data_IF_090660777179
#
_entry.id   IF_090660777179
#
_cell.length_a   1.000
_cell.length_b   1.000
_cell.length_c   1.000
_cell.angle_alpha   90.00
_cell.angle_beta   90.00
_cell.angle_gamma   90.00
#
_symmetry.space_group_name_H-M   'P 1'
#
loop_
_entity.id
_entity.type
_entity.pdbx_description
1 polymer ?
#
# COMPACT_ATOMS: atom_id res chain seq x y z
N UNK A 1 9.01 -12.26 -20.71
CA UNK A 1 8.53 -13.49 -19.08
C UNK A 1 8.58 -12.16 -17.92
N UNK A 2 9.65 -11.37 -17.83
CA UNK A 2 9.98 -10.61 -17.36
C UNK A 2 8.61 -9.84 -16.66
N UNK A 3 8.29 -8.80 -17.59
CA UNK A 3 7.04 -7.96 -17.39
C UNK A 3 5.88 -9.00 -16.68
N UNK A 4 5.56 -10.02 -16.66
CA UNK A 4 4.73 -10.84 -16.47
C UNK A 4 4.56 -10.60 -15.20
N UNK A 5 6.00 -11.31 -15.17
CA UNK A 5 6.40 -11.63 -13.29
C UNK A 5 6.08 -10.44 -12.51
N UNK A 6 6.63 -8.93 -13.07
CA UNK A 6 6.46 -7.84 -12.32
C UNK A 6 4.46 -7.05 -11.95
N UNK A 7 3.72 -8.09 -13.30
CA UNK A 7 2.18 -7.27 -13.21
C UNK A 7 2.04 -8.36 -12.08
N UNK A 8 2.17 -9.55 -12.25
CA UNK A 8 1.61 -10.63 -11.41
C UNK A 8 2.59 -10.13 -9.11
N UNK A 9 3.52 -9.86 -9.49
CA UNK A 9 3.95 -9.20 -7.89
C UNK A 9 3.33 -8.12 -7.62
N UNK A 10 2.96 -7.50 -8.49
CA UNK A 10 1.71 -5.77 -8.45
C UNK A 10 0.90 -6.41 -8.20
N UNK A 11 -0.38 -7.25 -8.69
CA UNK A 11 -1.64 -7.74 -8.26
C UNK A 11 -1.40 -8.20 -7.39
N UNK A 12 -0.68 -9.02 -6.89
CA UNK A 12 -0.35 -10.04 -5.77
C UNK A 12 -0.36 -8.86 -4.74
N UNK A 13 0.70 -7.78 -4.58
CA UNK A 13 0.55 -6.78 -3.40
C UNK A 13 -0.75 -5.68 -3.33
N UNK A 14 -1.60 -5.47 -4.49
CA UNK A 14 -3.24 -4.86 -4.67
C UNK A 14 -3.33 -6.05 -3.67
N UNK A 15 -3.77 -7.38 -4.00
CA UNK A 15 -4.62 -8.86 -3.09
C UNK A 15 -4.14 -7.91 -1.56
N UNK A 16 -3.28 -8.35 -1.53
CA UNK A 16 -2.98 -8.56 -0.12
C UNK A 16 -3.08 -7.01 0.79
N UNK A 17 -2.70 -6.35 0.16
CA UNK A 17 -2.34 -5.07 0.70
C UNK A 17 -4.53 -4.41 0.78
N UNK A 18 -5.13 -4.58 -0.09
CA UNK A 18 -6.40 -4.84 0.03
C UNK A 18 -7.46 -5.32 0.99
N UNK A 19 -7.04 -6.57 1.18
CA UNK A 19 -7.30 -7.73 2.25
C UNK A 19 -6.67 -6.81 3.57
N UNK A 20 -5.98 -6.97 3.68
CA UNK A 20 -5.19 -6.25 5.08
C UNK A 20 -6.03 -4.65 5.64
N UNK A 21 -6.45 -3.55 4.42
CA UNK A 21 -7.31 -3.18 4.56
C UNK A 21 -8.09 -2.80 5.30
N UNK A 22 -9.10 -4.28 3.99
CA UNK A 22 -10.42 -4.33 4.67
C UNK A 22 -10.74 -4.70 5.87
N UNK A 23 -9.64 -6.10 6.26
CA UNK A 23 -9.57 -6.14 7.71
C UNK A 23 -9.69 -4.97 9.04
N UNK A 24 -8.51 -4.31 8.57
CA UNK A 24 -8.61 -2.88 9.35
C UNK A 24 -9.74 -1.61 9.18
N UNK A 25 -10.68 -2.47 7.87
CA UNK A 25 -11.56 -1.41 8.23
C UNK A 25 -12.95 -1.78 8.99
N UNK A 26 -12.71 -2.77 8.81
CA UNK A 26 -13.93 -3.61 9.92
C UNK A 26 -13.73 -3.08 11.61
N UNK A 27 -12.41 -2.46 11.78
CA UNK A 27 -12.66 -1.63 13.24
C UNK A 27 -13.23 -0.38 13.26
N UNK A 28 -14.19 0.42 11.87
CA UNK A 28 -15.48 0.77 12.21
C UNK A 28 -16.26 0.74 13.16
N UNK A 29 -16.79 -0.73 13.39
CA UNK A 29 -17.81 -1.22 13.87
C UNK A 29 -17.20 -1.59 15.47
N UNK A 30 -16.16 -1.21 15.83
CA UNK A 30 -16.00 -1.36 17.14
C UNK A 30 -15.91 0.17 18.07
N UNK A 31 -16.47 0.03 19.33
CA UNK A 31 -16.20 1.27 19.84
C UNK A 31 -14.82 1.77 20.21
N UNK A 32 -14.59 3.39 19.88
CA UNK A 32 -13.60 3.83 20.21
C UNK A 32 -12.51 4.42 19.18
N UNK A 33 -11.40 4.89 19.66
CA UNK A 33 -10.31 4.99 18.44
C UNK A 33 -9.59 4.05 17.39
N UNK A 34 -10.26 2.96 17.62
CA UNK A 34 -9.30 1.78 17.00
C UNK A 34 -9.14 2.22 15.53
N UNK A 35 -10.66 2.44 14.49
CA UNK A 35 -10.62 2.80 13.39
C UNK A 35 -9.60 3.73 12.63
N UNK A 36 -9.57 5.05 13.74
CA UNK A 36 -9.31 6.54 13.84
C UNK A 36 -7.82 6.01 13.49
N UNK A 37 -6.69 5.30 14.60
CA UNK A 37 -5.99 4.58 14.91
C UNK A 37 -5.20 4.00 13.32
N UNK A 38 -6.08 2.85 12.96
CA UNK A 38 -5.98 1.90 11.87
C UNK A 38 -5.93 2.46 10.56
N UNK A 39 -6.82 3.70 10.18
CA UNK A 39 -6.53 4.47 9.14
C UNK A 39 -5.22 5.68 9.42
N UNK A 40 -4.99 6.17 10.04
CA UNK A 40 -4.07 7.43 10.37
C UNK A 40 -2.90 6.74 10.59
N UNK A 41 -2.69 5.77 11.45
CA UNK A 41 -1.09 5.36 11.53
C UNK A 41 -0.67 3.37 10.49
N UNK A 42 -2.08 2.55 10.84
CA UNK A 42 -1.84 1.37 10.41
C UNK A 42 -1.61 1.37 9.41
N UNK A 43 -2.68 2.04 8.15
CA UNK A 43 -2.99 1.55 6.80
C UNK A 43 -1.30 2.32 6.09
N UNK A 44 -1.38 3.88 6.46
CA UNK A 44 0.02 4.28 5.73
C UNK A 44 1.38 3.74 5.64
N UNK A 45 1.76 3.12 7.30
CA UNK A 45 2.65 2.32 7.28
C UNK A 45 2.77 1.07 6.66
N UNK A 46 1.93 0.46 6.82
CA UNK A 46 1.41 -1.04 6.01
C UNK A 46 1.78 -1.01 4.51
N UNK A 47 0.84 0.68 3.95
CA UNK A 47 1.07 0.58 2.96
C UNK A 47 2.75 1.30 2.42
N UNK A 48 3.30 1.77 2.82
CA UNK A 48 4.72 2.04 2.87
C UNK A 48 5.32 0.80 2.57
N UNK A 49 5.39 0.08 3.86
CA UNK A 49 5.81 -1.27 3.68
C UNK A 49 5.91 -2.18 2.32
N UNK A 50 4.61 -2.29 1.99
CA UNK A 50 3.78 -2.97 0.92
C UNK A 50 5.08 -2.96 -0.63
N UNK A 51 4.81 -1.27 -0.61
CA UNK A 51 5.55 -0.48 -1.62
C UNK A 51 6.66 -0.76 -1.64
N UNK A 52 7.40 -0.63 -0.49
CA UNK A 52 8.92 -1.19 -0.56
C UNK A 52 9.34 -2.22 -1.02
N UNK A 53 8.50 -3.44 -0.48
CA UNK A 53 8.45 -4.98 -0.86
C UNK A 53 8.38 -5.20 -2.09
N UNK A 54 7.54 -4.49 -2.84
CA UNK A 54 6.82 -4.64 -4.45
C UNK A 54 7.95 -4.10 -5.21
N UNK A 55 8.55 -3.23 -4.78
CA UNK A 55 9.66 -2.51 -5.55
C UNK A 55 10.63 -3.17 -5.44
N UNK A 56 10.93 -4.36 -4.64
CA UNK A 56 12.14 -4.61 -4.34
C UNK A 56 12.34 -5.74 -4.84
N UNK A 57 10.97 -6.40 -4.88
CA UNK A 57 11.06 -7.45 -5.91
C UNK A 57 11.05 -7.63 -7.49
N UNK A 58 11.10 -5.99 -8.20
CA UNK A 58 11.39 -5.58 -8.88
C UNK A 58 10.16 -5.07 -9.78
N UNK A 59 8.65 -4.87 -8.99
CA UNK A 59 7.57 -3.93 -9.64
C UNK A 59 8.43 -2.60 -9.86
N UNK A 60 7.54 -1.94 -10.87
CA UNK A 60 8.36 -0.60 -11.35
C UNK A 60 7.46 0.35 -10.45
N UNK A 61 8.36 1.29 -9.84
CA UNK A 61 8.57 2.47 -8.76
C UNK A 61 7.05 3.09 -8.90
N UNK A 62 7.03 3.67 -10.37
CA UNK A 62 5.67 4.11 -10.57
C UNK A 62 4.15 3.71 -10.45
N UNK A 63 4.64 2.48 -10.27
CA UNK A 63 3.07 1.86 -9.92
C UNK A 63 3.19 1.35 -8.85
N UNK A 64 4.15 0.80 -8.27
CA UNK A 64 3.91 0.42 -6.45
C UNK A 64 3.37 0.85 -5.77
N UNK A 65 3.53 2.45 -5.85
CA UNK A 65 2.78 3.54 -4.77
C UNK A 65 1.29 3.28 -5.01
N UNK A 66 0.94 2.91 -5.91
CA UNK A 66 -0.83 3.28 -6.65
C UNK A 66 -1.65 2.02 -5.75
N UNK A 67 -1.22 0.90 -5.75
CA UNK A 67 -1.52 -0.27 -4.88
C UNK A 67 -2.50 -0.26 -3.49
N UNK A 68 -1.18 0.40 -2.83
CA UNK A 68 -1.37 1.08 -1.16
C UNK A 68 -3.04 2.08 -1.14
N UNK A 69 -3.03 3.39 -1.82
CA UNK A 69 -3.98 4.21 -1.72
C UNK A 69 -5.51 4.06 -2.05
N UNK A 70 -5.35 3.25 -3.42
CA UNK A 70 -6.12 2.25 -3.91
C UNK A 70 -7.20 1.59 -2.81
N UNK A 71 -5.81 0.69 -2.48
CA UNK A 71 -6.09 -0.52 -1.31
C UNK A 71 -7.61 0.24 0.11
N UNK A 72 -6.90 1.20 0.40
CA UNK A 72 -7.94 2.33 1.59
C UNK A 72 -8.72 2.74 0.70
N UNK A 73 -8.88 3.06 -0.03
CA UNK A 73 -10.53 3.85 -0.53
C UNK A 73 -10.95 2.53 -0.95
N UNK A 74 -10.77 1.97 -2.06
CA UNK A 74 -11.64 0.45 -1.90
C UNK A 74 -12.11 -0.68 -0.69
N UNK A 75 -11.29 -0.53 0.15
CA UNK A 75 -11.56 -1.42 1.60
C UNK A 75 -12.56 -0.26 2.58
N UNK A 76 -12.61 0.71 2.46
CA UNK A 76 -13.86 1.66 3.19
C UNK A 76 -15.19 1.40 2.58
N UNK A 77 -15.24 1.45 1.16
CA UNK A 77 -15.97 1.27 0.48
C UNK A 77 -16.44 -0.53 0.46
N UNK A 78 -16.16 -1.44 0.25
CA UNK A 78 -16.42 -2.42 0.47
C UNK A 78 -17.14 -2.80 1.74
N UNK A 79 -16.58 -2.21 2.69
CA UNK A 79 -16.57 -2.32 4.20
C UNK A 79 -18.44 -1.70 4.02
N UNK A 80 -18.46 -0.78 3.81
CA UNK A 80 -19.29 0.70 4.66
C UNK A 80 -20.21 0.68 3.10
N UNK A 81 -20.40 0.54 2.10
CA UNK A 81 -20.97 0.70 0.77
C UNK A 81 -20.82 2.30 0.26
N UNK A 82 -19.76 2.92 1.38
CA UNK A 82 -19.63 4.71 1.13
C UNK A 82 -18.82 4.56 0.51
N UNK A 83 -18.25 5.64 0.08
CA UNK A 83 -17.21 6.52 -0.12
C UNK A 83 -16.11 6.97 1.36
N UNK A 84 -15.16 6.93 1.51
CA UNK A 84 -14.37 7.63 2.61
C UNK A 84 -14.96 8.81 2.39
N UNK A 85 -15.70 9.07 3.96
CA UNK A 85 -15.62 10.84 4.60
C UNK A 85 -14.49 11.85 4.24
N UNK A 86 -13.13 11.13 4.88
CA UNK A 86 -12.01 11.63 4.81
C UNK A 86 -11.04 11.60 3.58
N UNK A 87 -10.43 12.57 2.65
CA UNK A 87 -9.40 12.39 1.97
C UNK A 87 -7.57 11.90 2.74
N UNK A 88 -7.82 12.39 4.12
CA UNK A 88 -6.58 12.58 4.45
C UNK A 88 -6.13 11.11 4.89
N UNK A 89 -6.80 10.06 5.19
CA UNK A 89 -5.87 8.46 5.23
C UNK A 89 -5.57 8.46 3.61
N UNK A 90 -6.27 8.39 2.96
CA UNK A 90 -6.14 7.67 1.96
C UNK A 90 -4.83 8.54 1.10
N UNK A 91 -4.76 9.75 1.19
CA UNK A 91 -3.64 10.92 1.02
C UNK A 91 -1.91 10.63 1.81
N UNK A 92 -2.55 10.67 3.04
CA UNK A 92 -1.46 9.84 3.86
C UNK A 92 -0.62 8.45 3.61
N UNK A 93 -1.37 7.77 3.02
CA UNK A 93 -1.21 6.30 2.57
C UNK A 93 -0.23 6.46 1.29
N UNK A 94 -1.03 7.44 0.34
CA UNK A 94 -0.37 7.63 -0.68
C UNK A 94 1.15 7.84 -0.86
N UNK A 95 1.46 8.97 0.20
CA UNK A 95 2.31 9.37 0.52
C UNK A 95 3.39 8.77 0.84
N UNK A 96 3.37 8.35 1.99
CA UNK A 96 4.20 7.50 2.63
C UNK A 96 4.51 5.98 1.42
N UNK A 97 3.52 5.69 0.68
CA UNK A 97 3.76 4.34 -0.11
C UNK A 97 4.61 4.91 -1.50
N UNK A 98 4.72 5.74 -1.48
CA UNK A 98 5.67 7.03 -2.50
C UNK A 98 7.04 6.44 -2.14
N UNK A 99 7.02 7.01 -0.47
CA UNK A 99 8.01 7.01 0.17
C UNK A 99 8.86 5.73 0.48
N UNK A 100 8.11 5.14 0.24
CA UNK A 100 8.32 3.03 0.19
C UNK A 100 9.07 2.76 -0.88
N UNK A 101 8.17 2.95 -1.69
CA UNK A 101 8.30 2.56 -3.06
C UNK A 101 9.96 3.11 -3.66
N UNK A 102 10.42 4.13 -3.60
CA UNK A 102 11.71 5.08 -3.75
C UNK A 102 12.48 4.66 -2.73
N UNK A 103 12.26 3.71 -1.54
CA UNK A 103 13.47 3.72 -0.44
C UNK A 103 13.60 1.91 -1.45
N UNK A 104 12.20 1.12 -1.80
CA UNK A 104 12.66 -0.17 -2.08
C UNK A 104 13.55 0.31 -3.80
N UNK A 105 13.45 1.54 -4.44
CA UNK A 105 14.57 1.64 -5.49
C UNK A 105 15.75 1.56 -5.31
N UNK A 106 15.78 2.74 -4.62
CA UNK A 106 17.36 2.81 -4.18
C UNK A 106 18.34 1.57 -3.45
N UNK A 107 17.47 0.94 -2.76
CA UNK A 107 18.12 -0.48 -2.17
C UNK A 107 18.36 -1.37 -3.39
N UNK A 108 17.48 -1.28 -4.31
CA UNK A 108 17.91 -1.94 -5.78
C UNK A 108 19.30 -1.67 -6.51
N UNK A 109 19.30 -0.28 -6.56
CA UNK A 109 20.18 0.11 -7.45
C UNK A 109 21.54 -0.30 -6.83
N UNK A 110 21.42 0.50 -5.56
CA UNK A 110 22.58 0.00 -4.22
C UNK A 110 23.11 -1.20 -4.67
N UNK A 111 22.42 -2.35 -4.80
CA UNK A 111 22.30 -3.99 -4.47
C UNK A 111 23.25 -3.59 -6.08
N UNK A 112 22.39 -3.63 -7.18
CA UNK A 112 23.42 -4.18 -8.69
C UNK A 112 24.81 -2.86 -9.12
N UNK A 113 24.77 -1.71 -8.29
CA UNK A 113 26.40 -1.43 -8.19
C UNK A 113 27.54 -2.39 -7.75
N UNK A 114 27.32 -3.23 -6.31
CA UNK A 114 27.76 -3.52 -5.47
C UNK A 114 27.58 -4.96 -6.34
N UNK A 115 27.36 -5.59 -7.06
CA UNK A 115 27.03 -6.67 -8.12
C UNK A 115 28.44 -6.60 -9.50
N UNK A 116 28.03 -5.63 -9.63
CA UNK A 116 28.38 -5.28 -10.91
C UNK A 116 30.05 -4.57 -11.24
#
# INVERSE_FOLDING_TARGET
MRMLKGLLIWLLQAGLTLLAFVLLTLLIWLTGPWYELAAWAAMPLLGAASAYWATRRGVNNYIAWLAPPLGVFFAHYIVTGYTPTSAGPTLLTALLAIVGAAAGYVRNERKNEAEG
#
